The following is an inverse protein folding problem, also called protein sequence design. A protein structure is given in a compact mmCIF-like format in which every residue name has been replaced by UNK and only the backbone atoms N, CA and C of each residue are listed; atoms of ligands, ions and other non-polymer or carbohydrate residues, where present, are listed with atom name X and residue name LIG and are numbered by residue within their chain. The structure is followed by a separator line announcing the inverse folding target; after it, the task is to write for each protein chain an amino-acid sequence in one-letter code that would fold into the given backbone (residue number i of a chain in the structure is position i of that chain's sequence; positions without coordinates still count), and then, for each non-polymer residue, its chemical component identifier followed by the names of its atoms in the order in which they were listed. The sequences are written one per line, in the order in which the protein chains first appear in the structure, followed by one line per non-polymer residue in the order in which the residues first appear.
data_IF_208349496847
#
_entry.id   IF_208349496847
#
_cell.length_a   1.000
_cell.length_b   1.000
_cell.length_c   1.000
_cell.angle_alpha   90.00
_cell.angle_beta   90.00
_cell.angle_gamma   90.00
#
_symmetry.space_group_name_H-M   'P 1'
#
loop_
_entity.id
_entity.type
_entity.pdbx_description
1 polymer ?
#
# COMPACT_ATOMS: atom_id res chain seq x y z
N UNK A 1 61.83 34.72 25.73
CA UNK A 1 62.38 33.92 24.91
C UNK A 1 62.45 32.48 25.40
N UNK A 2 62.07 31.30 25.38
CA UNK A 2 61.39 30.77 24.50
C UNK A 2 60.05 29.84 25.04
N UNK A 3 59.00 29.67 24.17
CA UNK A 3 58.00 28.99 24.10
C UNK A 3 58.18 27.41 23.40
N UNK A 4 57.96 26.14 23.58
CA UNK A 4 58.03 24.92 23.32
C UNK A 4 57.71 23.66 24.39
N UNK A 5 57.05 22.45 24.02
CA UNK A 5 55.97 22.76 22.58
C UNK A 5 54.73 21.98 23.24
N UNK A 6 53.85 22.12 22.22
CA UNK A 6 52.44 21.10 22.44
C UNK A 6 52.50 20.11 22.92
N UNK A 7 52.00 19.14 23.95
CA UNK A 7 51.68 17.70 23.83
C UNK A 7 50.53 17.60 23.00
N UNK A 8 50.47 16.61 21.77
CA UNK A 8 49.86 15.39 21.88
C UNK A 8 49.20 14.89 22.52
N UNK A 9 47.64 14.34 22.65
CA UNK A 9 47.37 13.11 23.79
C UNK A 9 46.49 13.77 24.70
N UNK A 10 45.61 14.73 24.71
CA UNK A 10 44.63 14.49 25.66
C UNK A 10 43.47 13.78 24.95
N UNK A 11 43.07 12.80 25.06
CA UNK A 11 42.05 11.65 25.38
C UNK A 11 41.49 12.36 26.37
N UNK A 12 39.99 12.96 25.98
CA UNK A 12 39.12 13.25 26.61
C UNK A 12 37.98 11.68 26.71
N UNK A 13 37.88 11.38 27.50
CA UNK A 13 37.23 10.50 27.89
C UNK A 13 35.55 10.72 27.90
N UNK A 14 34.37 9.60 27.09
CA UNK A 14 33.38 10.28 27.15
C UNK A 14 33.14 9.60 28.68
N UNK A 15 32.05 9.81 29.51
CA UNK A 15 30.23 9.56 29.07
C UNK A 15 29.02 10.79 29.08
N UNK A 16 29.05 11.94 28.36
CA UNK A 16 28.09 12.63 27.96
C UNK A 16 27.30 12.44 26.63
N UNK A 17 27.80 11.81 25.85
CA UNK A 17 26.97 11.79 24.89
C UNK A 17 25.91 10.74 24.52
N UNK A 18 25.57 10.07 25.40
CA UNK A 18 24.44 8.46 25.30
C UNK A 18 23.19 9.60 25.93
N UNK A 19 23.22 10.71 26.57
CA UNK A 19 21.86 11.18 27.09
C UNK A 19 20.87 11.87 25.47
N UNK A 20 21.54 12.68 24.76
CA UNK A 20 21.00 13.16 24.02
C UNK A 20 20.83 12.32 22.87
N UNK A 21 21.11 11.33 22.47
CA UNK A 21 20.84 10.39 21.44
C UNK A 21 19.73 9.74 21.53
N UNK A 22 19.54 9.49 23.23
CA UNK A 22 18.68 8.97 23.80
C UNK A 22 17.39 9.72 23.73
N UNK A 23 17.27 10.56 24.05
CA UNK A 23 16.39 11.75 23.87
C UNK A 23 15.56 12.37 22.76
N UNK A 24 16.66 12.32 21.79
CA UNK A 24 16.62 13.00 20.30
C UNK A 24 15.49 11.43 20.04
N UNK A 25 15.93 9.86 19.95
CA UNK A 25 15.29 8.80 19.59
C UNK A 25 14.17 9.03 19.98
N UNK A 26 13.45 9.16 20.93
CA UNK A 26 12.20 9.14 22.19
C UNK A 26 11.32 9.90 21.86
N UNK A 27 11.87 11.25 21.45
CA UNK A 27 10.86 12.23 20.71
C UNK A 27 10.77 11.99 19.33
N UNK A 28 11.66 11.34 18.37
CA UNK A 28 11.39 10.75 16.79
C UNK A 28 10.21 9.60 17.25
N UNK A 29 10.74 8.96 18.64
CA UNK A 29 9.17 7.92 18.49
C UNK A 29 8.04 8.48 19.15
N UNK A 30 7.90 9.58 20.10
CA UNK A 30 7.01 9.90 20.31
C UNK A 30 6.08 10.34 19.42
N UNK A 31 6.80 11.38 18.87
CA UNK A 31 6.09 11.81 16.88
C UNK A 31 5.86 10.73 15.94
N UNK A 32 5.98 9.57 16.16
CA UNK A 32 5.96 8.68 14.88
C UNK A 32 4.34 8.14 16.00
N UNK A 33 4.19 7.83 17.17
CA UNK A 33 3.70 7.51 17.68
C UNK A 33 2.23 8.67 18.09
N UNK A 34 2.55 9.50 18.40
CA UNK A 34 1.57 10.61 17.77
C UNK A 34 0.87 10.64 17.01
N UNK A 35 2.27 10.70 15.69
CA UNK A 35 1.77 10.82 14.14
C UNK A 35 0.65 9.82 14.11
N UNK A 36 0.94 8.54 14.11
CA UNK A 36 0.35 7.28 14.28
C UNK A 36 -0.91 7.68 14.67
N UNK A 37 -1.06 7.58 15.76
CA UNK A 37 -2.63 8.21 16.78
C UNK A 37 -3.38 9.07 16.37
N UNK A 38 -3.15 10.20 15.59
CA UNK A 38 -3.59 11.55 15.18
C UNK A 38 -4.06 11.26 13.74
N UNK A 39 -3.20 10.57 12.85
CA UNK A 39 -3.72 9.46 11.65
C UNK A 39 -4.68 8.38 12.15
N UNK A 40 -4.64 7.50 12.80
CA UNK A 40 -6.22 6.83 13.11
C UNK A 40 -7.33 8.06 13.23
N UNK A 41 -7.25 8.51 14.26
CA UNK A 41 -8.25 9.36 15.16
C UNK A 41 -9.06 10.33 14.17
N UNK A 42 -8.04 10.72 12.78
CA UNK A 42 -8.80 11.42 11.94
C UNK A 42 -9.42 11.09 10.62
N UNK A 43 -8.88 10.11 9.99
CA UNK A 43 -9.28 9.93 8.63
C UNK A 43 -9.71 8.19 8.54
N UNK A 44 -9.78 7.35 9.74
CA UNK A 44 -9.55 5.98 9.43
C UNK A 44 -9.67 5.63 11.08
N UNK A 45 -11.07 6.26 11.93
CA UNK A 45 -10.79 6.13 13.16
C UNK A 45 -11.25 4.96 13.63
N UNK A 46 -11.63 3.83 12.77
CA UNK A 46 -12.28 2.65 12.87
C UNK A 46 -10.97 1.29 12.67
N UNK A 47 -9.80 1.81 11.61
CA UNK A 47 -8.87 1.16 11.45
C UNK A 47 -8.41 0.23 12.37
N UNK A 48 -8.12 0.63 13.53
CA UNK A 48 -7.73 -0.43 14.57
C UNK A 48 -8.48 -1.81 14.60
N UNK A 49 -9.46 -1.16 14.76
CA UNK A 49 -10.39 -2.70 14.73
C UNK A 49 -11.01 -3.47 13.88
N UNK A 50 -10.82 -2.37 12.12
CA UNK A 50 -10.75 -3.18 11.06
C UNK A 50 -9.22 -4.04 10.81
N UNK A 51 -8.49 -3.86 11.38
CA UNK A 51 -7.34 -4.04 11.12
C UNK A 51 -6.92 -5.56 12.06
N UNK A 52 -7.42 -5.24 12.94
CA UNK A 52 -7.72 -6.64 14.06
C UNK A 52 -8.59 -8.23 12.79
N UNK A 53 -9.63 -7.70 12.52
CA UNK A 53 -10.49 -8.24 11.87
C UNK A 53 -10.14 -8.40 10.78
N UNK A 54 -9.28 -8.06 9.80
CA UNK A 54 -8.29 -8.11 8.32
C UNK A 54 -7.66 -9.13 8.26
N UNK A 55 -6.98 -9.26 9.83
CA UNK A 55 -5.64 -9.99 10.28
C UNK A 55 -6.23 -11.46 9.80
N UNK A 56 -7.34 -11.46 10.66
CA UNK A 56 -7.74 -13.62 10.98
C UNK A 56 -8.66 -13.95 9.39
N UNK A 57 -8.22 -13.05 8.40
CA UNK A 57 -8.67 -13.74 7.13
C UNK A 57 -10.73 -13.55 6.96
N UNK A 58 -10.74 -12.29 8.14
CA UNK A 58 -12.11 -12.19 7.89
C UNK A 58 -12.90 -11.29 6.64
N UNK A 59 -13.75 -12.04 5.63
CA UNK A 59 -14.03 -11.55 4.74
C UNK A 59 -14.61 -9.72 4.84
N UNK A 60 -14.35 -8.99 4.12
CA UNK A 60 -14.97 -8.01 4.03
C UNK A 60 -16.49 -7.51 3.73
N UNK A 61 -16.69 -8.50 2.94
CA UNK A 61 -18.29 -8.54 2.13
C UNK A 61 -18.90 -9.56 2.45
N UNK A 62 -20.07 -9.86 2.52
CA UNK A 62 -20.85 -10.90 2.11
C UNK A 62 -21.37 -10.68 1.10
N UNK A 63 -21.64 -12.14 0.14
CA UNK A 63 -21.82 -11.74 -1.41
C UNK A 63 -23.28 -12.66 -1.65
N UNK A 64 -24.09 -11.70 -1.75
CA UNK A 64 -25.34 -11.86 -1.69
C UNK A 64 -25.75 -12.04 -3.28
N UNK A 65 -26.87 -12.17 -3.59
CA UNK A 65 -27.88 -12.58 -5.26
C UNK A 65 -27.09 -11.40 -6.30
N UNK A 66 -27.61 -10.42 -5.89
CA UNK A 66 -27.82 -8.80 -6.42
C UNK A 66 -26.61 -7.77 -6.19
N UNK A 67 -25.56 -8.22 -5.04
CA UNK A 67 -24.97 -7.16 -3.67
C UNK A 67 -24.25 -7.57 -3.14
N UNK A 68 -23.46 -6.78 -2.60
CA UNK A 68 -21.97 -7.13 -2.02
C UNK A 68 -22.34 -6.49 -0.68
N UNK A 69 -22.76 -6.80 0.78
CA UNK A 69 -23.21 -6.44 1.65
C UNK A 69 -21.77 -6.00 2.53
N UNK A 70 -21.26 -5.10 3.13
CA UNK A 70 -20.00 -4.58 4.24
C UNK A 70 -20.74 -5.60 5.09
N UNK A 71 -19.71 -6.30 5.41
CA UNK A 71 -19.68 -6.73 7.32
C UNK A 71 -19.21 -5.89 8.20
N UNK A 72 -18.41 -4.76 7.58
CA UNK A 72 -18.20 -3.79 8.55
C UNK A 72 -17.62 -2.75 8.03
N UNK A 73 -17.95 -1.50 8.75
CA UNK A 73 -17.54 0.20 7.80
C UNK A 73 -16.27 -0.15 7.10
N UNK A 74 -15.90 0.60 6.46
CA UNK A 74 -15.17 0.52 5.22
C UNK A 74 -14.36 1.70 5.68
N UNK A 75 -12.66 1.96 6.14
CA UNK A 75 -12.09 2.46 7.02
C UNK A 75 -11.57 3.65 6.26
N UNK A 76 -11.57 3.62 4.40
CA UNK A 76 -11.62 4.93 3.88
C UNK A 76 -12.33 5.81 3.76
N UNK A 77 -12.23 7.04 4.73
CA UNK A 77 -13.34 7.99 3.66
C UNK A 77 -13.77 8.40 2.56
N UNK A 78 -12.04 8.69 1.67
CA UNK A 78 -12.49 8.92 0.59
C UNK A 78 -13.22 7.66 -0.69
N UNK A 79 -13.09 6.63 0.13
CA UNK A 79 -13.95 5.51 -0.59
C UNK A 79 -15.53 6.08 -0.78
N UNK A 80 -15.72 5.37 -2.10
CA UNK A 80 -17.33 5.67 -2.52
C UNK A 80 -17.83 4.74 -1.69
N UNK A 81 -17.54 3.71 -0.88
CA UNK A 81 -18.41 2.42 0.02
C UNK A 81 -18.20 3.16 1.73
N UNK A 82 -17.47 4.51 2.04
CA UNK A 82 -16.90 4.90 3.28
C UNK A 82 -18.29 5.15 4.16
N UNK A 83 -19.24 5.37 3.49
CA UNK A 83 -20.54 5.36 4.56
C UNK A 83 -21.87 4.91 3.90
N UNK A 84 -21.35 3.43 3.04
CA UNK A 84 -22.29 2.59 2.87
C UNK A 84 -22.45 1.09 3.55
N UNK A 85 -23.82 0.33 3.31
CA UNK A 85 -23.59 -0.96 4.24
C UNK A 85 -23.80 -2.00 3.00
N UNK A 86 -23.95 -1.49 1.88
CA UNK A 86 -23.84 -2.38 0.17
C UNK A 86 -23.28 -2.22 -1.02
N UNK A 87 -22.83 -2.79 -1.82
CA UNK A 87 -22.85 -2.30 -3.33
C UNK A 87 -23.57 -3.50 -4.18
N UNK A 88 -24.52 -2.76 -5.12
CA UNK A 88 -25.11 -3.49 -6.36
C UNK A 88 -24.30 -4.02 -7.31
N UNK A 89 -24.39 -5.04 -8.17
CA UNK A 89 -24.02 -5.41 -8.99
C UNK A 89 -24.25 -4.74 -10.22
N UNK A 90 -24.82 -3.61 -10.25
CA UNK A 90 -24.89 -2.67 -11.42
C UNK A 90 -23.77 -1.89 -11.11
N UNK A 91 -23.47 -1.42 -9.92
CA UNK A 91 -22.31 -0.27 -9.94
C UNK A 91 -20.92 -1.07 -10.17
N UNK A 92 -20.74 -2.56 -10.45
CA UNK A 92 -19.59 -2.90 -10.74
C UNK A 92 -19.11 -2.84 -12.12
N UNK A 93 -18.11 -2.40 -12.90
CA UNK A 93 -17.91 -2.30 -13.49
C UNK A 93 -17.61 -3.95 -14.42
N UNK A 94 -16.59 -4.50 -13.88
CA UNK A 94 -15.32 -5.67 -13.90
C UNK A 94 -15.58 -6.44 -12.53
N UNK A 95 -15.23 -7.16 -12.92
CA UNK A 95 -14.37 -8.34 -11.71
C UNK A 95 -13.48 -8.61 -12.36
N UNK A 96 -11.92 -8.99 -11.59
CA UNK A 96 -10.84 -9.66 -12.01
C UNK A 96 -11.01 -11.29 -11.82
N UNK A 97 -10.43 -12.02 -13.23
CA UNK A 97 -10.59 -13.31 -13.52
C UNK A 97 -10.25 -14.27 -12.31
N UNK A 98 -9.42 -13.93 -11.62
CA UNK A 98 -9.18 -14.92 -10.87
C UNK A 98 -9.97 -14.52 -9.20
N UNK A 99 -11.08 -13.51 -9.47
CA UNK A 99 -11.94 -13.52 -8.12
C UNK A 99 -11.06 -12.59 -7.04
N UNK A 100 -9.84 -12.07 -7.42
CA UNK A 100 -9.62 -11.20 -5.92
C UNK A 100 -9.61 -9.78 -5.78
N UNK A 101 -10.95 -9.08 -7.22
CA UNK A 101 -11.26 -7.63 -7.07
C UNK A 101 -12.15 -7.57 -8.19
N UNK A 102 -13.05 -6.35 -7.62
CA UNK A 102 -13.97 -5.78 -8.49
C UNK A 102 -13.60 -4.26 -8.96
N UNK A 103 -13.82 -3.74 -10.21
CA UNK A 103 -14.34 -2.23 -9.98
C UNK A 103 -15.54 -2.10 -10.28
N UNK A 104 -15.37 -0.66 -8.77
CA UNK A 104 -16.72 -0.04 -8.58
C UNK A 104 -17.00 1.40 -9.35
N UNK A 105 -17.89 1.17 -10.03
CA UNK A 105 -18.03 2.53 -10.71
C UNK A 105 -17.11 3.48 -11.77
N UNK A 106 -16.31 2.40 -12.19
CA UNK A 106 -14.84 2.87 -13.21
C UNK A 106 -13.70 3.46 -12.58
N UNK A 107 -14.03 3.30 -11.28
CA UNK A 107 -13.30 4.17 -10.52
C UNK A 107 -11.98 3.92 -8.91
N UNK A 108 -12.65 2.67 -8.91
CA UNK A 108 -12.43 2.29 -7.31
C UNK A 108 -11.98 0.55 -7.49
N UNK A 109 -11.29 0.24 -7.11
CA UNK A 109 -11.02 -1.50 -7.04
C UNK A 109 -11.65 -1.91 -5.40
N UNK A 110 -12.55 -2.44 -5.43
CA UNK A 110 -12.83 -3.66 -4.47
C UNK A 110 -12.07 -4.58 -4.13
N UNK A 111 -11.42 -4.79 -3.55
CA UNK A 111 -10.59 -6.59 -3.15
C UNK A 111 -11.18 -7.66 -2.53
N UNK A 112 -10.96 -8.67 -2.51
CA UNK A 112 -11.90 -10.05 -2.05
C UNK A 112 -10.73 -10.36 -1.37
N UNK A 113 -10.85 -11.52 -0.37
CA UNK A 113 -10.08 -12.46 0.32
C UNK A 113 -10.03 -13.78 -0.63
N UNK A 114 -8.77 -14.90 -0.89
CA UNK A 114 -8.44 -15.61 -1.20
C UNK A 114 -9.66 -16.02 -1.45
N UNK A 115 -10.25 -16.44 -0.32
CA UNK A 115 -11.35 -17.87 0.52
C UNK A 115 -12.61 -17.44 -0.55
N UNK A 116 -12.84 -16.40 -0.86
CA UNK A 116 -13.65 -15.95 -1.55
C UNK A 116 -13.98 -15.82 -3.14
N UNK A 117 -12.36 -15.70 -4.03
CA UNK A 117 -12.59 -15.46 -4.94
C UNK A 117 -13.82 -16.51 -5.86
N UNK A 118 -13.81 -17.70 -5.47
CA UNK A 118 -14.82 -18.41 -6.48
C UNK A 118 -16.52 -17.98 -6.64
N UNK A 119 -16.78 -17.82 -5.08
CA UNK A 119 -18.14 -17.04 -5.07
C UNK A 119 -18.24 -15.68 -5.67
N UNK A 120 -16.93 -14.72 -5.75
CA UNK A 120 -17.11 -13.83 -6.45
C UNK A 120 -16.95 -13.82 -7.76
N UNK A 121 -16.53 -15.03 -8.66
CA UNK A 121 -16.28 -15.39 -9.72
C UNK A 121 -17.92 -15.75 -10.29
N UNK A 122 -18.56 -16.41 -9.27
CA UNK A 122 -20.16 -16.72 -9.58
C UNK A 122 -20.82 -15.96 -9.30
N UNK A 123 -20.33 -14.63 -8.39
CA UNK A 123 -21.78 -13.40 -8.64
C UNK A 123 -21.23 -12.96 -9.76
N UNK A 124 -20.03 -12.71 -10.71
CA UNK A 124 -19.90 -11.83 -11.65
C UNK A 124 -20.88 -12.32 -13.18
N UNK A 125 -20.78 -14.23 -13.08
CA UNK A 125 -21.06 -14.79 -13.93
C UNK A 125 -22.87 -14.37 -13.91
N UNK A 126 -23.11 -14.64 -12.78
CA UNK A 126 -25.03 -14.03 -12.20
C UNK A 126 -25.48 -13.13 -12.58
N UNK A 127 -24.42 -12.02 -12.37
CA UNK A 127 -24.82 -10.91 -12.72
C UNK A 127 -24.16 -10.28 -14.12
N UNK A 128 -23.80 -10.66 -14.86
CA UNK A 128 -23.22 -10.60 -16.32
C UNK A 128 -22.40 -9.57 -16.31
N UNK A 129 -21.53 -9.48 -15.29
CA UNK A 129 -20.55 -8.63 -14.85
C UNK A 129 -19.29 -9.35 -15.85
N UNK A 130 -18.39 -8.49 -16.73
CA UNK A 130 -17.24 -8.98 -17.45
C UNK A 130 -16.13 -9.29 -16.43
N UNK A 131 -15.74 -10.94 -16.52
CA UNK A 131 -14.39 -11.23 -16.15
C UNK A 131 -13.23 -10.52 -16.98
N UNK A 132 -12.42 -9.95 -16.06
CA UNK A 132 -10.97 -9.32 -16.66
C UNK A 132 -10.04 -9.29 -16.36
N UNK A 133 -8.81 -10.25 -17.06
CA UNK A 133 -7.39 -10.38 -16.66
C UNK A 133 -6.62 -8.95 -16.43
N UNK A 134 -7.27 -7.93 -15.35
CA UNK A 134 -6.32 -7.23 -14.68
C UNK A 134 -5.17 -7.28 -14.19
N UNK A 135 -3.83 -6.30 -14.68
CA UNK A 135 -2.44 -6.91 -14.48
C UNK A 135 -2.36 -6.31 -13.05
N UNK A 136 -1.99 -6.48 -11.76
CA UNK A 136 -1.93 -6.11 -10.33
C UNK A 136 -0.77 -5.39 -10.86
N UNK A 137 -1.00 -3.61 -10.91
CA UNK A 137 0.23 -2.58 -11.18
C UNK A 137 1.14 -2.32 -10.10
N UNK A 138 0.02 -2.67 -8.79
CA UNK A 138 0.57 -2.23 -7.26
C UNK A 138 1.67 -3.38 -6.73
N UNK A 139 1.46 -4.64 -7.31
CA UNK A 139 2.30 -5.59 -7.40
C UNK A 139 3.98 -5.60 -8.15
N UNK A 140 3.85 -5.28 -9.17
CA UNK A 140 5.07 -4.68 -9.89
C UNK A 140 5.62 -3.68 -9.55
N UNK A 141 4.76 -2.59 -9.28
CA UNK A 141 5.68 -1.51 -8.73
C UNK A 141 6.24 -1.84 -7.01
N UNK A 142 6.07 -2.79 -6.74
CA UNK A 142 6.30 -3.11 -5.34
C UNK A 142 7.28 -4.59 -5.22
N UNK A 143 7.39 -5.10 -6.44
CA UNK A 143 8.37 -6.11 -6.64
C UNK A 143 9.50 -6.04 -5.82
N UNK A 144 10.41 -6.81 -5.21
CA UNK A 144 10.94 -6.47 -4.48
C UNK A 144 12.88 -5.12 -4.67
N UNK A 145 12.83 -4.39 -4.06
CA UNK A 145 13.83 -3.75 -3.86
C UNK A 145 15.16 -4.28 -2.84
N UNK A 146 15.26 -5.38 -3.43
CA UNK A 146 15.90 -6.66 -3.05
C UNK A 146 17.49 -6.53 -2.94
N UNK A 147 18.02 -6.05 -1.70
CA UNK A 147 19.55 -5.47 -1.15
C UNK A 147 20.37 -6.51 -1.83
N UNK A 148 19.77 -8.11 -1.87
CA UNK A 148 21.08 -9.04 -2.61
C UNK A 148 20.70 -9.41 -4.02
N UNK A 149 20.15 -8.20 -4.88
CA UNK A 149 20.32 -7.73 -6.47
C UNK A 149 21.57 -7.03 -6.12
N UNK A 150 22.90 -7.53 -6.83
CA UNK A 150 23.95 -6.43 -7.59
C UNK A 150 23.63 -5.46 -8.53
N UNK A 151 23.93 -4.32 -8.82
CA UNK A 151 23.49 -2.83 -9.42
C UNK A 151 23.59 -3.22 -11.06
N UNK A 152 23.88 -4.58 -11.83
CA UNK A 152 23.54 -4.91 -12.29
C UNK A 152 21.74 -5.58 -13.05
N UNK A 153 21.68 -6.50 -11.80
CA UNK A 153 20.64 -7.46 -11.71
C UNK A 153 19.55 -6.42 -11.00
N UNK A 154 19.96 -5.08 -10.56
CA UNK A 154 18.67 -4.09 -10.27
C UNK A 154 18.39 -3.23 -12.01
N UNK A 155 19.40 -2.88 -12.40
CA UNK A 155 19.14 -2.19 -13.50
C UNK A 155 17.92 -3.25 -14.53
N UNK A 156 18.52 -4.70 -14.82
CA UNK A 156 17.96 -5.22 -15.75
C UNK A 156 16.77 -5.58 -15.25
N UNK A 157 16.08 -5.83 -13.85
CA UNK A 157 14.86 -5.42 -13.50
C UNK A 157 14.31 -4.47 -13.62
N UNK A 158 14.47 -3.12 -13.66
CA UNK A 158 13.72 -1.84 -13.73
C UNK A 158 13.65 -2.19 -15.31
N UNK A 159 14.74 -2.21 -16.39
CA UNK A 159 14.29 -2.34 -17.91
C UNK A 159 13.03 -3.14 -17.80
N UNK A 160 13.11 -4.90 -17.21
CA UNK A 160 12.17 -5.29 -17.34
C UNK A 160 10.81 -4.72 -17.00
N UNK A 161 10.42 -4.02 -15.76
CA UNK A 161 9.51 -3.36 -15.02
C UNK A 161 9.19 -2.99 -15.72
N UNK A 162 10.11 -1.51 -16.68
CA UNK A 162 9.45 -0.74 -17.35
C UNK A 162 8.90 -0.97 -19.04
N UNK A 163 9.08 -1.93 -19.20
CA UNK A 163 8.64 -2.84 -20.38
C UNK A 163 7.71 -3.35 -20.13
N UNK A 164 7.33 -4.12 -19.36
CA UNK A 164 5.90 -4.79 -18.40
C UNK A 164 4.90 -3.27 -18.49
N UNK A 165 5.33 -2.15 -17.97
CA UNK A 165 4.51 -1.26 -17.01
C UNK A 165 4.05 0.20 -18.28
N UNK A 166 5.15 0.56 -19.22
CA UNK A 166 4.60 1.05 -20.20
C UNK A 166 3.89 0.93 -21.07
N UNK A 167 3.71 -0.09 -21.55
CA UNK A 167 2.31 -0.35 -22.18
C UNK A 167 0.60 -0.20 -21.07
N UNK A 168 1.12 -0.18 -20.34
CA UNK A 168 0.00 0.37 -19.49
C UNK A 168 -0.06 2.03 -18.86
N UNK A 169 0.33 2.48 -19.64
CA UNK A 169 0.48 3.96 -19.19
C UNK A 169 1.43 4.58 -18.14
N UNK A 170 1.95 4.01 -17.97
CA UNK A 170 2.84 4.31 -16.96
C UNK A 170 4.30 4.28 -17.06
N UNK A 171 4.93 5.69 -17.71
CA UNK A 171 6.11 6.24 -18.18
C UNK A 171 7.16 5.57 -17.26
N UNK A 172 8.49 5.33 -17.60
CA UNK A 172 9.85 5.07 -16.52
C UNK A 172 10.09 6.14 -15.74
N UNK A 173 9.25 7.48 -16.14
CA UNK A 173 9.83 8.70 -14.91
C UNK A 173 8.78 8.61 -13.64
N UNK A 174 7.47 8.25 -14.00
CA UNK A 174 6.66 7.79 -13.05
C UNK A 174 6.96 6.46 -12.37
N UNK A 175 7.29 5.60 -13.07
CA UNK A 175 7.62 4.59 -12.23
C UNK A 175 8.71 4.40 -11.42
N UNK A 176 9.97 5.14 -11.75
CA UNK A 176 10.73 5.87 -10.87
C UNK A 176 10.49 6.71 -10.25
N UNK A 177 9.66 7.51 -10.04
CA UNK A 177 8.99 8.85 -8.73
C UNK A 177 8.27 7.86 -7.92
N UNK A 178 7.51 6.89 -8.14
CA UNK A 178 6.79 5.71 -7.28
C UNK A 178 7.56 5.11 -6.69
N UNK A 179 8.32 4.52 -7.07
CA UNK A 179 9.46 3.62 -6.65
C UNK A 179 10.35 3.94 -5.58
N UNK A 180 10.50 5.64 -5.77
CA UNK A 180 11.75 6.33 -5.13
C UNK A 180 10.59 6.63 -3.64
N UNK A 181 9.51 6.77 -4.31
CA UNK A 181 8.73 6.95 -2.92
C UNK A 181 8.43 6.45 -1.87
N UNK A 182 8.28 4.69 -2.47
CA UNK A 182 8.12 3.37 -1.78
C UNK A 182 9.36 3.15 -1.05
N UNK A 183 10.22 3.12 -1.66
CA UNK A 183 11.30 2.81 -0.67
C UNK A 183 11.77 3.73 0.00
N UNK A 184 11.85 4.76 0.12
CA UNK A 184 11.66 6.25 1.14
C UNK A 184 10.87 5.36 2.33
N UNK A 185 9.46 4.67 2.19
CA UNK A 185 8.72 4.40 3.08
C UNK A 185 8.80 3.02 3.71
N UNK A 186 9.59 1.85 2.49
CA UNK A 186 10.30 0.99 2.75
C UNK A 186 10.92 0.28 4.07
N UNK A 187 11.79 1.47 4.19
CA UNK A 187 12.71 2.28 5.86
C UNK A 187 12.63 2.18 6.78
N UNK A 188 10.94 2.84 7.03
CA UNK A 188 10.40 3.06 7.76
C UNK A 188 9.04 1.98 8.70
N UNK A 189 8.82 1.30 7.49
CA UNK A 189 7.90 -0.28 7.65
C UNK A 189 8.61 -1.00 6.77
N UNK A 190 9.13 -1.71 7.67
CA UNK A 190 10.09 -3.30 6.47
C UNK A 190 9.19 -4.19 7.00
N UNK A 191 8.77 -4.79 7.66
CA UNK A 191 7.37 -5.77 8.19
C UNK A 191 6.84 -6.19 6.85
N UNK A 192 6.28 -5.57 6.43
CA UNK A 192 4.46 -5.48 5.69
C UNK A 192 5.18 -5.46 4.23
N UNK A 193 6.23 -5.19 3.40
CA UNK A 193 6.37 -5.43 2.50
C UNK A 193 5.91 -6.47 1.53
N UNK A 194 6.58 -7.68 2.19
CA UNK A 194 6.58 -9.33 1.03
C UNK A 194 5.45 -9.89 1.16
N UNK A 195 4.29 -9.76 2.03
CA UNK A 195 2.93 -9.89 2.42
C UNK A 195 2.09 -9.36 1.35
N UNK A 196 2.63 -7.96 0.68
CA UNK A 196 1.52 -7.10 0.15
C UNK A 196 2.00 -7.68 -1.83
N UNK A 197 3.14 -8.40 -2.56
CA UNK A 197 3.46 -8.67 -3.58
C UNK A 197 2.67 -10.30 -3.81
N UNK A 198 2.45 -11.09 -2.67
CA UNK A 198 1.85 -12.44 -2.67
C UNK A 198 0.36 -12.10 -3.28
N UNK A 199 0.44 -12.82 -4.48
CA UNK A 199 -1.13 -12.44 -4.89
C UNK A 199 -1.96 -13.41 -3.84
N UNK A 200 -1.67 -14.07 -3.13
CA UNK A 200 -2.65 -14.97 -1.88
C UNK A 200 -3.28 -14.43 -0.54
N UNK A 201 -2.76 -12.79 -0.37
CA UNK A 201 -2.89 -12.15 0.45
C UNK A 201 -3.19 -10.51 0.60
N UNK A 202 -4.39 -10.24 -0.09
CA UNK A 202 -4.90 -8.88 -0.88
C UNK A 202 -4.97 -7.88 0.13
N UNK A 203 -3.93 -7.68 0.76
CA UNK A 203 -3.86 -7.02 1.96
C UNK A 203 -3.66 -4.99 1.33
N UNK A 204 -5.36 -5.18 0.94
CA UNK A 204 -5.62 -3.89 1.10
C UNK A 204 -5.12 -2.65 2.15
N UNK A 205 -4.91 -3.43 3.23
CA UNK A 205 -4.35 -2.95 4.29
C UNK A 205 -2.97 -2.34 4.10
N UNK A 206 -2.04 -3.14 3.48
CA UNK A 206 -0.99 -2.75 3.13
C UNK A 206 -0.60 -1.60 2.59
N UNK A 207 -1.22 -1.55 1.41
CA UNK A 207 -1.28 -0.78 0.35
C UNK A 207 -1.76 -0.13 0.63
N UNK A 208 -3.05 0.58 1.56
CA UNK A 208 -3.55 1.32 2.13
C UNK A 208 -2.64 2.30 3.41
N UNK A 209 -2.19 1.86 4.31
CA UNK A 209 -0.99 1.89 5.11
C UNK A 209 0.30 2.52 4.96
N UNK A 210 0.70 1.79 3.67
CA UNK A 210 1.97 2.63 2.48
C UNK A 210 1.76 3.95 1.97
N UNK A 211 0.32 3.80 2.04
CA UNK A 211 -0.25 5.48 1.59
C UNK A 211 -0.43 6.34 2.45
N UNK A 212 -0.52 5.78 3.35
CA UNK A 212 -1.21 6.93 4.63
C UNK A 212 -0.34 7.79 5.39
N UNK A 213 1.00 7.19 4.95
CA UNK A 213 1.94 8.22 5.18
C UNK A 213 2.84 9.47 4.74
N UNK A 214 2.54 9.74 3.33
CA UNK A 214 2.90 10.64 2.45
C UNK A 214 2.36 11.83 3.11
N UNK A 215 2.98 13.08 2.48
CA UNK A 215 3.19 14.92 2.69
C UNK A 215 1.93 15.17 1.70
N UNK A 216 1.15 14.49 0.80
CA UNK A 216 -0.21 14.75 0.04
C UNK A 216 -1.81 14.64 0.64
N UNK A 217 -2.37 15.56 0.61
CA UNK A 217 -4.47 15.32 0.86
C UNK A 217 -4.25 13.98 0.87
N UNK A 218 -5.01 13.33 1.77
CA UNK A 218 -5.18 11.94 1.63
C UNK A 218 -6.38 11.51 0.59
N UNK A 219 -6.98 12.23 0.70
CA UNK A 219 -8.16 12.48 -0.31
C UNK A 219 -7.62 11.71 -1.76
N UNK A 220 -6.39 12.67 -2.38
CA UNK A 220 -6.14 12.74 -3.53
C UNK A 220 -4.76 11.87 -3.99
N UNK A 221 -4.30 11.41 -2.86
CA UNK A 221 -3.60 9.79 -2.50
C UNK A 221 -3.99 8.26 -2.59
N UNK A 222 -5.35 8.11 -2.29
CA UNK A 222 -6.32 6.91 -2.17
C UNK A 222 -6.60 7.11 -3.63
N UNK A 223 -7.10 8.48 -4.14
CA UNK A 223 -7.65 8.38 -5.93
C UNK A 223 -6.15 7.96 -6.76
N UNK A 224 -5.35 8.69 -5.86
CA UNK A 224 -4.24 8.01 -7.24
C UNK A 224 -3.83 7.01 -7.10
N UNK A 225 -4.04 6.12 -6.21
CA UNK A 225 -3.92 4.83 -5.45
C UNK A 225 -4.49 3.89 -6.47
N UNK A 226 -5.75 4.35 -6.43
CA UNK A 226 -6.76 3.81 -7.62
C UNK A 226 -6.96 4.18 -8.98
N UNK A 227 -6.02 4.81 -9.27
CA UNK A 227 -5.84 5.32 -10.25
C UNK A 227 -4.98 4.22 -11.50
N UNK A 228 -3.55 4.28 -10.72
CA UNK A 228 -2.76 3.39 -10.65
C UNK A 228 -3.41 2.16 -10.84
N UNK A 229 -3.90 1.88 -10.10
CA UNK A 229 -4.55 0.23 -9.61
C UNK A 229 -5.02 -0.03 -11.34
N UNK A 230 -6.42 0.65 -12.02
CA UNK A 230 -7.17 0.95 -12.71
C UNK A 230 -6.22 1.09 -13.99
N UNK A 231 -5.10 1.23 -14.15
CA UNK A 231 -4.08 1.06 -15.41
C UNK A 231 -3.48 0.06 -15.94
N UNK A 232 -4.25 -1.20 -14.94
CA UNK A 232 -4.00 -2.35 -15.36
C UNK A 232 -4.05 -3.11 -16.14
N UNK A 233 -5.23 -2.57 -16.83
CA UNK A 233 -5.91 -3.25 -18.13
C UNK A 233 -5.30 -2.61 -19.46
N UNK A 234 -4.70 -3.53 -20.36
CA UNK A 234 -3.90 -3.03 -21.12
C UNK A 234 -5.17 -2.02 -22.07
N UNK A 235 -4.36 -0.91 -22.98
CA UNK A 235 -4.85 -0.35 -23.82
C UNK A 235 -5.04 -1.20 -24.95
N UNK A 236 -6.42 -1.17 -25.33
CA UNK A 236 -6.95 -1.94 -26.39
C UNK A 236 -6.99 -1.20 -27.90
#
# INVERSE_FOLDING_TARGET
MERLPKSWLGLATWPEKLGEGSMGLLLLWVGLAGFRQAYRARYAANFSEWGHHAISGNPLFSIESSQLRLLRPYPFEASLISHRNFVTADELTEIHSGGGSAVLAGREVLYFTYEQREEVKAFAERNHIPLTNRVNVWVLLMAPFDSWYDESEQADNELQLAATLVPLGIDAKEVYRIRRTLRRWHRFLPWNWVSIADETTPNQLDMLYLTGAGLLPRRRWYWYTMEIALRGTPLS
#
